data_IF_724041917755
#
_entry.id   IF_724041917755
#
_cell.length_a   1.000
_cell.length_b   1.000
_cell.length_c   1.000
_cell.angle_alpha   90.00
_cell.angle_beta   90.00
_cell.angle_gamma   90.00
#
_symmetry.space_group_name_H-M   'P 1'
#
loop_
_entity.id
_entity.type
_entity.pdbx_description
1 polymer ?
#
# COMPACT_ATOMS: atom_id res chain seq x y z
N UNK A 1 -6.74 -19.04 -22.56
CA UNK A 1 -6.96 -18.59 -21.13
C UNK A 1 -6.30 -17.13 -20.90
N UNK A 2 -6.08 -16.60 -20.64
CA UNK A 2 -4.91 -15.24 -20.82
C UNK A 2 -4.57 -15.16 -19.17
N UNK A 3 -3.42 -15.74 -18.79
CA UNK A 3 -3.44 -15.76 -17.08
C UNK A 3 -2.92 -14.26 -17.09
N UNK A 4 -4.27 -13.61 -16.94
CA UNK A 4 -3.38 -11.91 -16.37
C UNK A 4 -2.44 -11.62 -15.37
N UNK A 5 -1.47 -11.07 -15.54
CA UNK A 5 -0.57 -10.93 -14.96
C UNK A 5 -0.78 -10.56 -13.59
N UNK A 6 -0.59 -11.70 -12.78
CA UNK A 6 -1.08 -11.26 -11.28
C UNK A 6 -0.38 -10.01 -10.07
N UNK A 7 0.69 -9.65 -10.99
CA UNK A 7 1.11 -8.71 -10.23
C UNK A 7 0.63 -7.25 -10.72
N UNK A 8 -0.40 -7.46 -11.76
CA UNK A 8 -1.00 -6.14 -11.99
C UNK A 8 -2.04 -5.91 -11.28
N UNK A 9 -2.22 -6.86 -10.59
CA UNK A 9 -4.02 -7.04 -9.75
C UNK A 9 -3.75 -5.88 -8.41
N UNK A 10 -1.97 -6.24 -7.78
CA UNK A 10 -2.03 -5.22 -6.56
C UNK A 10 -1.56 -3.71 -7.04
N UNK A 11 -1.11 -3.46 -8.74
CA UNK A 11 -1.23 -2.25 -8.94
C UNK A 11 -1.88 -1.43 -9.83
N UNK A 12 -3.10 -2.62 -10.32
CA UNK A 12 -4.29 -2.12 -10.59
C UNK A 12 -4.96 -1.33 -9.31
N UNK A 13 -5.04 -2.28 -8.08
CA UNK A 13 -5.80 -2.38 -6.84
C UNK A 13 -5.24 -0.51 -6.56
N UNK A 14 -3.86 -0.35 -6.48
CA UNK A 14 -3.05 1.05 -5.51
C UNK A 14 -3.13 2.05 -6.61
N UNK A 15 -3.31 1.78 -8.20
CA UNK A 15 -3.81 2.72 -8.83
C UNK A 15 -5.34 3.80 -8.87
N UNK A 16 -6.30 2.05 -8.36
CA UNK A 16 -7.78 2.69 -8.48
C UNK A 16 -8.25 2.91 -7.38
N UNK A 17 -7.39 2.83 -6.03
CA UNK A 17 -7.81 3.46 -4.49
C UNK A 17 -7.28 4.78 -4.48
N UNK A 18 -7.46 5.64 -5.36
CA UNK A 18 -7.25 6.98 -6.01
C UNK A 18 -7.26 7.73 -3.88
N UNK A 19 -8.06 7.55 -3.69
CA UNK A 19 -8.44 8.42 -2.08
C UNK A 19 -8.41 7.27 -0.93
N UNK A 20 -7.12 6.45 -1.13
CA UNK A 20 -6.51 5.70 -0.06
C UNK A 20 -5.85 6.59 0.81
N UNK A 21 -5.66 8.02 1.26
CA UNK A 21 -5.22 8.69 2.28
C UNK A 21 -6.13 9.94 2.81
N UNK A 22 -7.20 9.84 2.09
CA UNK A 22 -7.90 11.01 2.42
C UNK A 22 -8.21 10.85 4.05
N UNK A 23 -8.55 9.70 4.73
CA UNK A 23 -8.72 9.92 5.81
C UNK A 23 -8.08 8.33 6.35
N UNK A 24 -7.74 8.24 7.56
CA UNK A 24 -7.18 7.41 8.42
C UNK A 24 -7.66 5.96 8.30
N UNK A 25 -9.51 6.23 7.86
CA UNK A 25 -10.46 4.51 7.88
C UNK A 25 -10.09 4.31 6.39
N UNK A 26 -9.80 5.69 5.30
CA UNK A 26 -9.34 4.89 4.07
C UNK A 26 -8.10 4.36 3.58
N UNK A 27 -7.13 4.46 4.52
CA UNK A 27 -5.93 3.99 4.39
C UNK A 27 -5.62 3.08 5.46
N UNK A 28 -6.45 2.65 6.64
CA UNK A 28 -6.52 1.78 7.47
C UNK A 28 -7.11 0.44 6.50
N UNK A 29 -8.07 0.63 5.74
CA UNK A 29 -8.82 -0.12 4.16
C UNK A 29 -7.80 -0.67 3.14
N UNK A 30 -6.94 0.37 3.03
CA UNK A 30 -5.74 0.23 1.96
C UNK A 30 -4.67 -0.45 2.48
N UNK A 31 -4.53 0.13 3.49
CA UNK A 31 -2.95 -0.96 3.94
C UNK A 31 -3.63 -2.87 4.40
N UNK A 32 -4.76 -2.69 4.59
CA UNK A 32 -5.09 -4.07 4.80
C UNK A 32 -5.37 -4.95 3.22
N UNK A 33 -6.07 -4.06 2.62
CA UNK A 33 -5.93 -4.47 1.30
C UNK A 33 -4.96 -4.84 0.46
N UNK A 34 -3.87 -4.17 0.75
CA UNK A 34 -2.50 -3.97 0.15
C UNK A 34 -1.64 -5.69 0.75
N UNK A 35 -2.17 -5.69 1.62
CA UNK A 35 -1.29 -6.56 2.64
C UNK A 35 -2.02 -7.99 2.12
N UNK A 36 -3.21 -8.25 2.06
CA UNK A 36 -3.90 -9.49 1.40
C UNK A 36 -3.61 -10.10 0.08
N UNK A 37 -3.63 -8.36 -0.43
CA UNK A 37 -3.38 -8.95 -1.96
C UNK A 37 -2.07 -9.52 -2.40
N UNK A 38 -0.85 -8.83 -1.23
CA UNK A 38 0.66 -9.19 -1.52
C UNK A 38 0.80 -10.58 -1.07
N UNK A 39 0.06 -11.30 0.24
CA UNK A 39 0.20 -12.29 0.97
C UNK A 39 -0.55 -13.11 -0.16
N UNK A 40 -1.48 -13.55 -0.70
CA UNK A 40 -1.86 -14.20 -2.10
C UNK A 40 -1.02 -14.49 -3.47
N UNK A 41 -0.63 -13.34 -3.44
CA UNK A 41 1.26 -13.38 -4.55
C UNK A 41 2.36 -13.43 -4.62
N UNK A 42 2.61 -13.24 -3.17
CA UNK A 42 4.04 -12.56 -2.89
C UNK A 42 5.07 -14.15 -3.69
N UNK A 43 5.12 -15.32 -4.07
CA UNK A 43 5.43 -16.12 -4.24
C UNK A 43 6.57 -15.59 -5.82
N UNK A 44 5.57 -14.96 -6.52
CA UNK A 44 5.58 -14.24 -7.84
C UNK A 44 6.32 -13.27 -7.98
N UNK A 45 6.55 -12.13 -6.99
CA UNK A 45 7.76 -11.26 -6.97
C UNK A 45 8.95 -11.87 -7.25
N UNK A 46 9.98 -11.90 -7.39
CA UNK A 46 11.75 -11.77 -7.33
C UNK A 46 12.15 -11.54 -5.67
N UNK A 47 12.59 -12.25 -5.08
CA UNK A 47 13.36 -12.43 -3.67
C UNK A 47 13.49 -10.79 -2.81
N UNK A 48 14.04 -9.98 -3.94
CA UNK A 48 14.96 -9.22 -3.55
C UNK A 48 13.42 -8.18 -3.56
N UNK A 49 12.53 -8.36 -3.97
CA UNK A 49 11.58 -7.06 -4.47
C UNK A 49 10.57 -7.56 -3.17
N UNK A 50 10.37 -9.17 -2.97
CA UNK A 50 9.84 -9.50 -1.92
C UNK A 50 10.40 -8.62 -0.41
N UNK A 51 11.60 -8.58 -0.22
CA UNK A 51 12.59 -7.90 0.77
C UNK A 51 11.63 -6.29 0.44
N UNK A 52 11.65 -5.89 0.06
CA UNK A 52 11.58 -4.05 -0.46
C UNK A 52 9.87 -4.31 -0.17
N UNK A 53 9.21 -4.58 -0.64
CA UNK A 53 7.56 -4.72 -0.06
C UNK A 53 7.01 -5.44 1.24
N UNK A 54 7.85 -6.20 2.16
CA UNK A 54 7.92 -6.75 3.31
C UNK A 54 7.93 -5.30 4.13
N UNK A 55 9.08 -4.70 3.99
CA UNK A 55 9.50 -3.17 4.39
C UNK A 55 8.30 -2.25 4.43
N UNK A 56 8.10 -1.77 2.89
CA UNK A 56 6.92 -1.38 2.80
C UNK A 56 5.53 -1.22 3.18
N UNK A 57 5.44 -2.68 3.37
CA UNK A 57 3.91 -2.71 4.13
C UNK A 57 3.81 -2.48 5.83
N UNK A 58 4.92 -3.36 6.15
CA UNK A 58 5.37 -3.11 7.77
C UNK A 58 5.15 -1.54 8.24
N UNK A 59 6.01 -0.27 7.32
CA UNK A 59 6.00 0.89 7.50
C UNK A 59 4.84 1.44 7.22
N UNK A 60 3.32 0.83 6.43
CA UNK A 60 2.25 1.06 5.66
C UNK A 60 1.49 0.49 7.32
N UNK A 61 1.56 -0.19 7.82
CA UNK A 61 0.92 -1.02 9.06
C UNK A 61 1.45 0.25 10.53
N UNK A 62 2.78 0.28 10.56
CA UNK A 62 3.21 1.73 11.57
C UNK A 62 2.70 2.57 11.36
N UNK A 63 2.33 3.29 10.28
CA UNK A 63 1.75 4.89 10.36
C UNK A 63 -0.07 4.30 10.47
N UNK A 64 -0.80 3.57 10.49
CA UNK A 64 -2.07 3.19 10.38
C UNK A 64 -1.98 2.52 12.38
N UNK A 65 -1.04 1.69 12.64
CA UNK A 65 -1.18 1.68 14.02
C UNK A 65 -1.05 3.04 15.24
N UNK A 66 -0.12 3.67 14.62
CA UNK A 66 0.05 5.24 15.18
C UNK A 66 -1.07 6.19 15.08
N UNK A 67 -1.68 5.86 13.87
CA UNK A 67 -2.59 6.95 13.64
C UNK A 67 -3.75 6.45 14.82
N UNK A 68 -4.26 4.90 14.42
CA UNK A 68 -5.64 4.32 15.14
C UNK A 68 -5.43 4.77 17.02
N UNK A 69 -3.95 4.36 17.31
CA UNK A 69 -3.72 4.86 18.87
C UNK A 69 -4.15 6.23 19.17
N UNK A 70 -3.59 7.42 18.37
CA UNK A 70 -3.86 8.82 18.63
C UNK A 70 -5.50 8.81 18.32
N UNK A 71 -6.12 8.18 17.36
CA UNK A 71 -7.54 8.40 17.11
C UNK A 71 -8.25 8.17 18.47
N UNK A 72 -8.12 6.91 18.92
CA UNK A 72 -8.31 6.65 20.11
C UNK A 72 -8.17 7.03 21.43
N UNK A 73 -7.18 7.33 21.61
CA UNK A 73 -6.39 8.46 22.47
C UNK A 73 -7.55 9.91 22.40
N UNK A 74 -7.53 10.43 21.51
CA UNK A 74 -8.60 11.36 21.01
C UNK A 74 -10.13 11.15 21.05
N UNK A 75 -10.44 9.93 21.94
CA UNK A 75 -11.70 9.51 22.11
C UNK A 75 -12.70 9.65 20.85
N UNK A 76 -12.19 8.90 19.80
CA UNK A 76 -12.61 8.61 18.66
C UNK A 76 -13.29 9.80 17.76
N UNK A 77 -12.95 10.56 17.52
CA UNK A 77 -13.73 11.87 16.85
C UNK A 77 -13.81 11.41 15.60
N UNK A 78 -15.38 12.36 15.14
CA UNK A 78 -15.65 11.44 13.54
C UNK A 78 -15.26 12.63 12.96
N UNK A 79 -14.70 14.07 12.81
CA UNK A 79 -13.77 15.03 12.09
C UNK A 79 -12.07 15.00 12.96
N UNK A 80 -11.37 13.85 12.59
CA UNK A 80 -10.44 14.00 12.86
C UNK A 80 -9.39 14.51 12.24
N UNK A 81 -9.15 15.88 12.11
CA UNK A 81 -7.78 16.56 11.38
C UNK A 81 -6.40 16.31 12.00
N UNK A 82 -6.06 15.77 12.91
CA UNK A 82 -4.64 15.10 13.16
C UNK A 82 -4.65 14.16 11.82
N UNK A 83 -5.00 13.29 11.28
CA UNK A 83 -4.44 12.60 10.27
C UNK A 83 -4.06 13.22 8.98
N UNK A 84 -4.16 14.73 8.82
CA UNK A 84 -4.40 15.68 7.46
C UNK A 84 -2.62 16.37 8.14
N UNK A 85 -2.80 16.61 9.54
CA UNK A 85 -1.43 16.88 9.96
C UNK A 85 -0.14 16.17 9.94
N UNK A 86 -0.24 15.03 10.61
CA UNK A 86 0.69 14.28 10.85
C UNK A 86 0.72 12.75 10.77
N UNK A 87 0.06 12.46 9.80
CA UNK A 87 0.04 11.28 8.90
C UNK A 87 -0.24 11.17 7.73
N UNK A 88 -0.65 12.05 6.79
CA UNK A 88 -1.27 12.10 5.66
C UNK A 88 -0.08 11.70 4.54
N UNK A 89 1.06 12.90 4.83
CA UNK A 89 1.95 13.21 3.70
C UNK A 89 3.02 11.49 3.95
N UNK A 90 3.00 11.26 5.11
CA UNK A 90 4.05 10.10 5.29
C UNK A 90 3.02 8.63 4.47
N UNK A 91 1.65 8.64 4.49
CA UNK A 91 0.90 7.43 4.08
C UNK A 91 0.87 8.12 2.15
N UNK A 92 0.99 9.10 2.15
CA UNK A 92 1.31 9.57 0.43
C UNK A 92 1.88 9.02 -0.02
N UNK A 93 3.26 9.47 0.56
CA UNK A 93 4.93 8.66 0.77
C UNK A 93 4.74 6.94 0.04
N UNK A 94 4.27 6.45 1.09
CA UNK A 94 3.94 5.10 0.89
C UNK A 94 3.64 4.63 0.00
N UNK A 95 2.45 5.23 -0.38
CA UNK A 95 1.91 5.03 -1.47
C UNK A 95 2.30 5.07 -3.05
N UNK A 96 3.09 5.97 -3.09
CA UNK A 96 3.88 6.37 -4.16
C UNK A 96 4.59 5.49 -4.27
N UNK A 97 5.79 4.94 -3.08
CA UNK A 97 6.91 4.35 -3.49
C UNK A 97 6.22 2.80 -3.46
N UNK A 98 5.05 2.28 -3.11
CA UNK A 98 4.29 1.20 -3.48
C UNK A 98 3.97 1.14 -5.50
N UNK A 99 3.66 2.23 -5.83
CA UNK A 99 3.51 2.36 -7.11
C UNK A 99 4.88 2.19 -7.74
N UNK A 100 5.59 2.98 -7.61
CA UNK A 100 7.03 3.05 -8.04
C UNK A 100 7.69 1.49 -7.76
N UNK A 101 7.85 0.96 -6.98
CA UNK A 101 8.10 -0.99 -6.78
C UNK A 101 7.80 -1.23 -8.15
N UNK A 102 6.57 -1.78 -7.62
CA UNK A 102 5.79 -2.54 -8.62
C UNK A 102 5.61 -2.10 -10.15
N UNK A 103 5.32 -0.82 -10.69
CA UNK A 103 5.88 -0.57 -11.77
C UNK A 103 7.39 -0.66 -12.69
N UNK A 104 8.40 -0.45 -11.48
CA UNK A 104 9.56 -1.42 -11.20
C UNK A 104 9.35 -2.51 -12.46
N UNK A 105 9.06 -3.32 -11.97
CA UNK A 105 9.44 -4.83 -11.70
C UNK A 105 8.31 -5.06 -12.96
N UNK A 106 6.77 -4.15 -13.43
CA UNK A 106 6.06 -4.66 -14.51
C UNK A 106 7.12 -3.95 -15.81
N UNK A 107 7.83 -3.15 -15.40
CA UNK A 107 8.83 -3.21 -16.60
C UNK A 107 10.19 -4.10 -17.25
N UNK A 108 10.23 -4.33 -16.29
CA UNK A 108 11.44 -5.67 -16.08
C UNK A 108 10.68 -7.03 -16.68
N UNK A 109 9.78 -6.91 -16.17
CA UNK A 109 9.55 -8.61 -16.37
C UNK A 109 8.66 -8.66 -18.11
N UNK A 110 8.12 -7.40 -18.83
CA UNK A 110 7.81 -6.95 -19.95
C UNK A 110 9.39 -7.37 -21.01
N UNK A 111 10.47 -6.70 -20.79
CA UNK A 111 11.50 -7.11 -21.10
C UNK A 111 11.82 -8.13 -21.03
N UNK A 112 11.87 -9.03 -20.19
CA UNK A 112 12.19 -10.09 -20.35
C UNK A 112 11.39 -11.32 -21.06
N UNK A 113 10.58 -10.98 -21.60
CA UNK A 113 9.57 -11.43 -22.74
C UNK A 113 9.79 -11.27 -24.11
N UNK A 114 10.50 -9.94 -24.66
CA UNK A 114 11.20 -9.71 -25.66
C UNK A 114 12.09 -10.40 -26.10
#
# INVERSE_FOLDING_TARGET
MVRGNKMNELLEFVQEYSTATETHYHYAEFAKNVENIYENFKDKFPLEIQEQLNILIFDMEVINGLALCDWDLASRPTDWNDWNTDYKEDADDLKKQLVRILTGVQKEYIRTLE
#
